data_IF_998709954063
#
_entry.id   IF_998709954063
#
_cell.length_a   1.000
_cell.length_b   1.000
_cell.length_c   1.000
_cell.angle_alpha   90.00
_cell.angle_beta   90.00
_cell.angle_gamma   90.00
#
_symmetry.space_group_name_H-M   'P 1'
#
loop_
_entity.id
_entity.type
_entity.pdbx_description
1 polymer ?
#
# COMPACT_ATOMS: atom_id res chain seq x y z
N UNK A 1 11.40 -29.48 5.85
CA UNK A 1 9.62 -29.42 5.62
C UNK A 1 10.39 -27.90 5.09
N UNK A 2 10.38 -27.59 3.65
CA UNK A 2 10.58 -26.02 3.48
C UNK A 2 10.38 -26.27 1.99
N UNK A 3 9.60 -26.09 1.18
CA UNK A 3 9.38 -25.72 -0.15
C UNK A 3 7.81 -25.28 -0.80
N UNK A 4 7.49 -24.77 0.29
CA UNK A 4 5.74 -24.27 0.35
C UNK A 4 5.67 -22.78 0.36
N UNK A 5 6.27 -22.33 1.05
CA UNK A 5 6.03 -20.23 1.35
C UNK A 5 6.52 -19.70 0.43
N UNK A 6 7.56 -20.28 -0.74
CA UNK A 6 8.33 -19.48 -1.45
C UNK A 6 7.37 -18.94 -2.75
N UNK A 7 5.94 -19.03 -3.09
CA UNK A 7 5.22 -18.46 -4.04
C UNK A 7 3.88 -17.40 -3.55
N UNK A 8 4.12 -17.41 -2.26
CA UNK A 8 2.83 -16.57 -1.69
C UNK A 8 2.80 -15.78 -1.85
N UNK A 9 4.35 -14.70 -1.34
CA UNK A 9 4.00 -13.53 -0.98
C UNK A 9 3.44 -12.49 -2.12
N UNK A 10 4.34 -13.08 -3.92
CA UNK A 10 3.69 -12.14 -4.99
C UNK A 10 2.83 -12.04 -5.42
N UNK A 11 2.33 -13.82 -5.31
CA UNK A 11 0.83 -14.18 -5.48
C UNK A 11 0.00 -12.84 -5.41
N UNK A 12 0.07 -12.92 -3.45
CA UNK A 12 -0.67 -12.40 -2.60
C UNK A 12 -0.76 -10.88 -2.73
N UNK A 13 0.31 -10.28 -3.37
CA UNK A 13 0.29 -8.69 -3.77
C UNK A 13 -0.27 -8.19 -4.90
N UNK A 14 0.24 -9.24 -5.68
CA UNK A 14 -0.75 -9.40 -7.50
C UNK A 14 -2.37 -9.20 -6.80
N UNK A 15 -2.74 -10.58 -6.45
CA UNK A 15 -3.97 -10.77 -6.07
C UNK A 15 -4.85 -9.27 -5.44
N UNK A 16 -3.99 -8.61 -4.40
CA UNK A 16 -4.88 -7.24 -3.83
C UNK A 16 -4.46 -6.51 -4.93
N UNK A 17 -3.44 -6.19 -5.79
CA UNK A 17 -3.13 -5.36 -6.60
C UNK A 17 -5.23 -5.84 -7.53
N UNK A 18 -5.11 -6.93 -8.31
CA UNK A 18 -5.96 -7.48 -9.01
C UNK A 18 -7.68 -6.70 -8.62
N UNK A 19 -7.76 -7.46 -7.25
CA UNK A 19 -8.95 -6.67 -6.65
C UNK A 19 -9.14 -5.11 -6.60
N UNK A 20 -8.06 -4.86 -6.26
CA UNK A 20 -7.99 -3.12 -6.44
C UNK A 20 -8.80 -2.66 -4.96
N UNK A 21 -8.64 -3.45 -3.97
CA UNK A 21 -9.35 -3.17 -3.05
C UNK A 21 -8.10 -2.63 -1.97
N UNK A 22 -9.12 -1.26 -1.23
CA UNK A 22 -7.57 -0.84 -0.10
C UNK A 22 -7.46 -1.30 1.36
N UNK A 23 -6.30 -1.57 1.51
CA UNK A 23 -6.26 -1.75 2.87
C UNK A 23 -5.59 -1.11 4.08
N UNK A 24 -6.60 -1.49 5.04
CA UNK A 24 -6.28 -0.71 6.18
C UNK A 24 -4.98 -1.23 7.37
N UNK A 25 -4.97 -0.09 7.67
CA UNK A 25 -3.54 0.18 8.23
C UNK A 25 -3.69 0.94 9.74
N UNK A 26 -3.87 0.22 10.85
CA UNK A 26 -3.56 0.85 12.55
C UNK A 26 -2.07 1.43 12.42
N UNK A 27 -1.68 2.49 12.33
CA UNK A 27 -0.41 2.86 13.28
C UNK A 27 0.11 3.23 14.25
N UNK A 28 -1.34 2.88 14.85
CA UNK A 28 -0.90 2.94 16.52
C UNK A 28 -1.52 4.62 17.14
N UNK A 29 -1.43 4.96 18.01
CA UNK A 29 -2.07 6.44 18.38
C UNK A 29 -3.32 6.99 17.83
N UNK A 30 -4.18 5.79 17.40
CA UNK A 30 -5.63 6.12 16.73
C UNK A 30 -5.87 6.48 15.63
N UNK A 31 -4.12 6.68 14.89
CA UNK A 31 -4.30 7.00 13.39
C UNK A 31 -4.35 5.62 12.54
N UNK A 32 -5.07 5.77 11.68
CA UNK A 32 -5.69 4.87 10.79
C UNK A 32 -5.45 5.17 9.34
N UNK A 33 -4.68 4.42 8.83
CA UNK A 33 -4.17 4.82 7.10
C UNK A 33 -4.92 3.57 6.22
N UNK A 34 -5.22 3.73 4.90
CA UNK A 34 -5.60 2.89 4.12
C UNK A 34 -5.03 3.32 3.03
N UNK A 35 -4.22 2.39 2.57
CA UNK A 35 -3.50 2.24 1.60
C UNK A 35 -4.02 1.39 -0.22
N UNK A 36 -4.11 2.17 -1.57
CA UNK A 36 -4.35 1.02 -2.41
C UNK A 36 -3.32 1.06 -3.35
N UNK A 37 -2.51 -0.29 -3.28
CA UNK A 37 -1.74 -0.50 -4.05
C UNK A 37 -2.28 -0.40 -6.00
N UNK A 38 -1.17 0.07 -6.89
CA UNK A 38 -1.33 0.51 -7.98
C UNK A 38 0.00 -0.55 -8.92
N UNK A 39 -0.10 -0.40 -10.08
CA UNK A 39 0.68 -0.44 -11.07
C UNK A 39 0.59 -0.16 -12.17
N UNK A 40 1.24 0.87 -11.88
CA UNK A 40 1.24 2.04 -12.97
C UNK A 40 2.25 1.82 -13.99
N UNK A 41 2.26 1.72 -15.27
CA UNK A 41 3.37 1.30 -16.32
C UNK A 41 4.55 0.54 -15.32
N UNK A 42 3.79 -0.84 -15.29
CA UNK A 42 5.10 -1.42 -14.67
C UNK A 42 6.31 -1.41 -13.33
N UNK A 43 5.70 -0.19 -12.88
CA UNK A 43 6.00 0.69 -10.96
C UNK A 43 4.55 0.53 -9.79
N UNK A 44 4.90 -0.21 -8.91
CA UNK A 44 4.43 -0.06 -7.99
C UNK A 44 4.43 1.57 -7.96
N UNK A 45 2.75 1.60 -7.14
CA UNK A 45 2.64 2.83 -6.93
C UNK A 45 1.45 2.79 -5.87
N UNK A 46 1.58 3.48 -4.57
CA UNK A 46 0.10 3.40 -3.71
C UNK A 46 -0.33 4.91 -3.75
N UNK A 47 -1.79 4.47 -3.39
CA UNK A 47 -2.20 5.69 -2.68
C UNK A 47 -2.59 5.51 -1.46
N UNK A 48 -2.15 6.54 -0.72
CA UNK A 48 -2.50 6.54 0.44
C UNK A 48 -3.68 7.58 1.40
N UNK A 49 -4.45 7.57 2.31
CA UNK A 49 -5.52 7.85 2.68
C UNK A 49 -5.51 7.82 4.25
N UNK A 50 -5.38 8.92 4.96
CA UNK A 50 -4.98 8.66 6.51
C UNK A 50 -5.88 9.42 6.75
N UNK A 51 -6.70 9.51 8.09
CA UNK A 51 -7.40 11.01 9.27
C UNK A 51 -5.99 11.60 9.73
N UNK A 52 -4.88 11.47 9.91
CA UNK A 52 -3.69 12.25 10.06
C UNK A 52 -3.53 13.28 8.62
N UNK A 53 -3.53 12.79 7.38
CA UNK A 53 -3.17 13.79 6.23
C UNK A 53 -4.46 14.41 5.98
N UNK A 54 -3.99 15.44 5.76
CA UNK A 54 -4.83 16.58 5.23
C UNK A 54 -5.80 16.33 3.94
N UNK A 55 -5.04 15.32 3.01
CA UNK A 55 -4.76 15.36 1.39
C UNK A 55 -4.31 13.86 1.41
N UNK A 56 -5.42 13.02 0.69
CA UNK A 56 -4.43 11.99 0.28
C UNK A 56 -3.65 12.17 -0.69
N UNK A 57 -2.54 11.15 -0.64
CA UNK A 57 -1.20 11.22 -1.45
C UNK A 57 -0.90 9.92 -2.02
N UNK A 58 -0.40 10.34 -3.11
CA UNK A 58 0.23 9.66 -4.51
C UNK A 58 1.94 9.13 -4.73
N UNK A 59 2.72 7.74 -4.33
CA UNK A 59 3.41 7.66 -4.13
C UNK A 59 4.23 6.58 -4.69
N UNK A 60 5.45 6.67 -4.75
CA UNK A 60 6.45 5.48 -5.62
C UNK A 60 6.67 4.35 -4.30
N UNK A 61 6.34 2.87 -4.25
CA UNK A 61 6.86 2.28 -3.68
C UNK A 61 8.65 2.17 -4.16
N UNK A 62 9.33 1.92 -2.91
CA UNK A 62 10.56 2.14 -3.46
C UNK A 62 11.27 1.14 -2.38
N UNK A 63 10.62 -0.07 -1.50
CA UNK A 63 10.98 -1.22 -0.98
C UNK A 63 9.85 -1.90 -0.60
N UNK A 64 9.92 -3.62 -1.24
CA UNK A 64 8.73 -4.52 -0.20
C UNK A 64 9.84 -5.49 1.08
N UNK A 65 9.49 -5.21 2.06
CA UNK A 65 10.21 -6.29 3.24
C UNK A 65 8.88 -7.17 3.81
N UNK A 66 9.65 -8.73 3.46
CA UNK A 66 8.72 -9.33 3.79
C UNK A 66 9.24 -9.90 5.57
N UNK A 67 8.56 -9.99 5.90
CA UNK A 67 8.78 -10.09 7.73
C UNK A 67 8.86 -11.30 7.96
N UNK A 68 9.87 -11.75 9.36
CA UNK A 68 9.79 -13.10 9.29
C UNK A 68 8.25 -14.40 9.58
N UNK A 69 7.55 -13.40 10.15
CA UNK A 69 5.48 -13.68 9.66
C UNK A 69 5.39 -13.85 8.37
N UNK A 70 5.61 -13.59 7.52
CA UNK A 70 5.22 -13.79 6.08
C UNK A 70 4.45 -12.70 5.90
N UNK A 71 4.48 -11.63 6.27
CA UNK A 71 3.65 -10.18 5.96
C UNK A 71 4.35 -8.61 5.43
N UNK A 72 3.86 -8.93 3.97
CA UNK A 72 4.49 -7.40 3.49
C UNK A 72 4.61 -6.42 4.14
N UNK A 73 5.69 -5.45 3.92
CA UNK A 73 5.65 -4.00 4.45
C UNK A 73 6.32 -2.89 2.91
N UNK A 74 5.91 -2.23 2.70
CA UNK A 74 5.65 -1.54 1.51
C UNK A 74 6.13 0.05 2.27
N UNK A 75 7.64 0.11 1.79
CA UNK A 75 8.62 1.35 1.58
C UNK A 75 7.99 2.04 0.59
N UNK A 76 7.39 3.45 1.59
CA UNK A 76 7.52 4.40 0.14
C UNK A 76 8.42 6.32 0.20
N UNK A 77 8.64 6.31 -0.66
CA UNK A 77 8.85 7.74 -0.96
C UNK A 77 8.37 8.89 0.33
N UNK A 78 8.32 8.68 0.95
CA UNK A 78 8.17 10.35 1.98
C UNK A 78 8.83 11.36 2.33
N UNK A 79 9.36 11.29 1.06
CA UNK A 79 10.20 12.93 1.01
C UNK A 79 9.21 13.68 -0.29
N UNK A 80 9.08 13.21 -1.44
CA UNK A 80 8.23 13.58 -2.07
C UNK A 80 6.80 13.19 -2.29
N UNK A 81 6.02 13.11 -1.61
CA UNK A 81 4.58 12.33 -2.12
C UNK A 81 3.98 13.71 -2.89
N UNK A 82 3.25 13.10 -4.00
CA UNK A 82 2.04 14.07 -4.98
C UNK A 82 0.97 13.73 -3.81
N UNK A 83 0.88 15.40 -3.64
CA UNK A 83 -0.57 15.26 -2.96
C UNK A 83 -1.68 15.33 -3.85
N UNK A 84 -2.64 14.91 -3.83
CA UNK A 84 -4.32 14.53 -4.67
C UNK A 84 -4.56 15.33 -4.33
N UNK A 85 -5.87 16.26 -5.73
CA UNK A 85 -6.38 16.95 -5.25
C UNK A 85 -7.91 16.38 -6.39
N UNK A 86 -9.00 16.85 -6.04
CA UNK A 86 -9.91 16.29 -7.05
C UNK A 86 -10.33 16.63 -8.06
N UNK A 87 -9.85 17.30 -8.46
CA UNK A 87 -9.42 17.59 -10.23
C UNK A 87 -8.30 17.08 -10.92
N UNK A 88 -7.49 15.73 -9.68
CA UNK A 88 -6.41 15.32 -10.91
C UNK A 88 -7.73 13.75 -11.16
N UNK A 89 -8.86 13.77 -11.52
CA UNK A 89 -8.97 12.40 -11.47
C UNK A 89 -8.71 12.31 -12.96
N UNK A 90 -8.82 12.75 -13.57
CA UNK A 90 -8.63 12.19 -15.39
C UNK A 90 -7.00 11.53 -15.86
N UNK A 91 -6.11 11.57 -14.36
CA UNK A 91 -4.91 11.20 -14.22
C UNK A 91 -5.05 9.36 -13.78
N UNK A 92 -6.13 9.33 -13.43
CA UNK A 92 -6.18 7.87 -12.47
C UNK A 92 -7.02 7.37 -13.01
N UNK A 93 -8.40 7.85 -13.63
CA UNK A 93 -9.71 7.41 -14.17
C UNK A 93 -9.57 5.72 -14.29
N UNK A 94 -8.45 5.26 -15.21
CA UNK A 94 -7.55 3.79 -15.09
C UNK A 94 -7.82 2.95 -14.14
N UNK A 95 -7.71 3.42 -12.85
CA UNK A 95 -7.37 2.84 -11.50
C UNK A 95 -8.48 2.97 -10.99
N UNK A 96 -9.13 3.99 -10.51
CA UNK A 96 -9.81 4.22 -9.86
C UNK A 96 -11.05 4.96 -10.52
N UNK A 97 -12.02 4.09 -10.09
CA UNK A 97 -13.61 5.01 -10.35
C UNK A 97 -14.05 6.49 -10.23
N UNK A 98 -14.76 7.07 -10.56
CA UNK A 98 -15.21 8.63 -9.88
C UNK A 98 -15.62 8.61 -8.72
N UNK A 99 -16.85 7.50 -8.65
CA UNK A 99 -17.57 6.97 -7.37
C UNK A 99 -16.36 7.02 -6.36
N UNK A 100 -15.67 6.05 -6.33
CA UNK A 100 -14.74 6.18 -5.34
C UNK A 100 -13.75 7.25 -5.45
N UNK A 101 -13.43 8.16 -6.33
CA UNK A 101 -12.09 8.76 -5.87
C UNK A 101 -12.86 10.31 -5.10
N UNK A 102 -13.91 10.57 -5.36
CA UNK A 102 -14.80 11.42 -4.93
C UNK A 102 -14.47 10.84 -2.90
N UNK A 103 -14.35 9.82 -2.74
CA UNK A 103 -14.69 9.57 -1.19
C UNK A 103 -13.40 9.64 -0.62
N UNK A 104 -12.22 9.95 -1.46
CA UNK A 104 -10.75 9.67 -0.98
C UNK A 104 -10.69 11.02 -0.28
N UNK A 105 -11.71 12.46 0.00
CA UNK A 105 -11.68 13.87 0.11
C UNK A 105 -12.33 14.18 0.97
N UNK A 106 -11.53 14.67 1.86
CA UNK A 106 -12.39 15.50 3.03
C UNK A 106 -12.71 14.72 4.38
N UNK A 107 -12.92 15.27 5.74
CA UNK A 107 -13.23 14.13 6.83
C UNK A 107 -13.68 12.84 6.43
N UNK A 108 -13.10 11.87 7.13
CA UNK A 108 -13.30 10.13 7.32
C UNK A 108 -13.24 9.66 5.92
N UNK A 109 -12.67 10.50 5.31
CA UNK A 109 -12.26 9.52 3.79
C UNK A 109 -12.20 8.14 4.14
N UNK A 110 -11.21 7.55 5.15
CA UNK A 110 -11.26 6.04 5.67
C UNK A 110 -12.81 5.29 5.69
N UNK A 111 -13.18 5.67 6.46
CA UNK A 111 -14.64 5.81 6.83
C UNK A 111 -15.54 5.38 5.66
N UNK A 112 -15.56 6.14 5.49
CA UNK A 112 -16.92 6.23 3.97
C UNK A 112 -16.17 5.34 2.87
N UNK A 113 -14.77 4.93 2.57
CA UNK A 113 -14.22 3.71 2.22
C UNK A 113 -14.47 1.95 3.00
N UNK A 114 -14.50 2.29 4.04
CA UNK A 114 -15.20 1.70 4.43
C UNK A 114 -16.62 0.77 4.47
N UNK A 115 -17.52 2.02 4.51
CA UNK A 115 -18.77 1.79 4.55
C UNK A 115 -19.25 1.60 3.41
N UNK A 116 -19.02 1.39 1.93
CA UNK A 116 -18.57 1.23 0.70
C UNK A 116 -17.90 -0.38 0.14
N UNK A 117 -17.50 -1.12 1.20
CA UNK A 117 -17.04 -2.66 1.08
C UNK A 117 -15.57 -2.51 -0.23
N UNK A 118 -15.29 -1.39 -0.62
CA UNK A 118 -13.86 -0.97 -0.90
C UNK A 118 -12.55 -1.38 -0.18
N UNK A 119 -12.62 -1.43 1.14
CA UNK A 119 -11.78 -2.08 2.09
C UNK A 119 -11.66 -3.48 2.40
N UNK A 120 -10.27 -4.21 1.83
CA UNK A 120 -10.14 -5.47 2.24
C UNK A 120 -10.36 -5.97 3.54
N UNK A 121 -10.90 -7.20 3.91
CA UNK A 121 -11.64 -7.53 5.36
C UNK A 121 -10.32 -8.09 5.68
N UNK A 122 -9.85 -8.97 4.87
CA UNK A 122 -8.42 -9.29 5.47
C UNK A 122 -6.86 -9.01 5.05
N UNK A 123 -5.61 -8.76 5.69
CA UNK A 123 -4.47 -8.21 6.53
C UNK A 123 -4.25 -8.70 4.71
N UNK A 124 -3.22 -7.92 4.05
CA UNK A 124 -2.72 -7.31 3.52
C UNK A 124 -1.37 -6.73 3.25
N UNK A 125 -1.15 -5.92 3.23
CA UNK A 125 0.34 -5.13 3.62
C UNK A 125 -0.02 -3.95 4.32
N UNK A 126 1.22 -3.50 5.20
CA UNK A 126 1.62 -2.53 5.56
C UNK A 126 2.33 -1.31 4.83
N UNK A 127 2.02 -0.33 5.24
CA UNK A 127 3.01 0.83 4.98
C UNK A 127 3.46 1.76 5.55
N UNK A 128 4.76 1.83 5.23
CA UNK A 128 6.07 2.73 6.06
C UNK A 128 6.83 4.03 4.78
N UNK A 129 7.24 4.59 5.57
CA UNK A 129 7.96 5.60 5.17
C UNK A 129 9.16 5.24 4.91
N UNK A 130 9.92 5.03 3.53
CA UNK A 130 11.53 4.85 3.86
C UNK A 130 12.64 4.91 4.69
N UNK A 131 12.13 5.92 5.48
CA UNK A 131 13.26 6.42 6.73
C UNK A 131 13.26 5.41 7.43
N UNK A 132 12.12 4.79 7.99
CA UNK A 132 11.76 3.38 8.48
C UNK A 132 12.07 2.07 7.90
N UNK A 133 13.00 2.06 6.94
CA UNK A 133 13.33 1.21 6.37
C UNK A 133 14.72 -0.05 7.26
N UNK A 134 15.27 1.01 7.70
CA UNK A 134 16.73 0.42 8.52
C UNK A 134 16.06 -0.13 9.89
N UNK A 135 15.29 0.31 10.49
CA UNK A 135 14.43 0.15 11.53
C UNK A 135 13.92 -1.08 11.43
N UNK A 136 13.11 -1.54 10.53
CA UNK A 136 12.82 -2.63 10.05
C UNK A 136 13.42 -3.58 9.35
N UNK A 137 14.68 -3.41 9.05
CA UNK A 137 15.91 -4.52 9.02
C UNK A 137 16.87 -4.70 10.01
N UNK A 138 16.29 -4.28 10.85
CA UNK A 138 16.87 -4.17 12.26
C UNK A 138 16.04 -6.03 13.22
N UNK A 139 15.26 -6.17 12.62
CA UNK A 139 14.00 -7.16 13.08
C UNK A 139 14.15 -8.20 12.18
N UNK A 140 13.26 -9.12 12.82
CA UNK A 140 13.22 -10.45 12.10
C UNK A 140 12.74 -10.39 10.29
N UNK A 141 13.21 -10.56 9.49
CA UNK A 141 12.47 -10.61 7.94
C UNK A 141 13.63 -11.76 7.47
N UNK A 142 12.63 -12.18 6.32
CA UNK A 142 13.06 -13.16 5.36
C UNK A 142 13.56 -12.35 4.67
N UNK A 143 15.17 -12.27 4.12
CA UNK A 143 15.88 -11.97 3.64
C UNK A 143 15.45 -12.32 1.67
N UNK A 144 15.79 -13.82 1.59
CA UNK A 144 15.59 -14.23 0.53
C UNK A 144 14.83 -14.29 -0.39
N UNK A 145 13.54 -14.07 -0.01
CA UNK A 145 12.28 -13.53 -0.37
C UNK A 145 12.07 -11.82 -1.02
N UNK A 146 12.71 -11.18 0.70
CA UNK A 146 12.52 -9.78 0.57
C UNK A 146 13.20 -9.71 -1.07
N UNK A 147 14.10 -9.76 -1.39
CA UNK A 147 15.19 -9.63 -2.62
C UNK A 147 14.29 -10.54 -3.79
N UNK A 148 13.60 -11.36 -3.71
CA UNK A 148 12.56 -11.99 -4.91
C UNK A 148 11.98 -11.09 -5.30
N UNK A 149 10.81 -10.46 -4.24
CA UNK A 149 9.13 -9.81 -4.51
C UNK A 149 10.09 -8.50 -5.22
N UNK A 150 11.27 -7.85 -4.61
CA UNK A 150 11.37 -6.69 -4.91
C UNK A 150 12.44 -6.89 -6.46
N UNK A 151 12.70 -7.73 -6.54
CA UNK A 151 13.24 -7.84 -8.07
C UNK A 151 12.29 -8.14 -8.81
N UNK A 152 11.29 -8.84 -8.51
CA UNK A 152 9.70 -8.59 -9.39
C UNK A 152 9.24 -7.21 -9.82
N UNK A 153 9.16 -7.14 -8.80
CA UNK A 153 8.49 -5.54 -8.92
C UNK A 153 9.70 -4.43 -9.66
N UNK A 154 10.40 -4.61 -9.92
CA UNK A 154 11.76 -3.43 -10.21
C UNK A 154 11.71 -2.67 -9.13
N UNK A 155 11.93 -3.23 -7.89
CA UNK A 155 12.22 -2.36 -6.94
C UNK A 155 13.74 -2.18 -6.69
#
# INVERSE_FOLDING_TARGET
MSLVKSVDSIIKLKDLINEGKWVRNDIGMFRIQYGKLLNVKEKLKLIIVSNSLEEPIYTSVEKILISGNDEAILFYDGQYPIRLHRNDYKEYDKYIDKSEWELLFGEDAGTRLERKDLVNKKEGFYVQPHINLENCMMSDYDEEETERVNRYFNL
#
